data_IF_819752912019
#
_entry.id   IF_819752912019
#
_cell.length_a   1.000
_cell.length_b   1.000
_cell.length_c   1.000
_cell.angle_alpha   90.00
_cell.angle_beta   90.00
_cell.angle_gamma   90.00
#
_symmetry.space_group_name_H-M   'P 1'
#
loop_
_entity.id
_entity.type
_entity.pdbx_description
1 polymer ?
#
# COMPACT_ATOMS: atom_id res chain seq x y z
N UNK A 1 46.62 -19.39 -17.45
CA UNK A 1 44.94 -18.15 -17.34
C UNK A 1 44.78 -18.14 -15.73
N UNK A 2 45.22 -16.87 -15.32
CA UNK A 2 44.62 -16.64 -13.75
C UNK A 2 43.24 -16.04 -13.79
N UNK A 3 42.34 -16.35 -13.18
CA UNK A 3 41.03 -16.03 -12.93
C UNK A 3 41.02 -14.67 -11.50
N UNK A 4 41.26 -13.54 -12.25
CA UNK A 4 40.59 -12.77 -11.32
C UNK A 4 39.71 -12.43 -10.39
N UNK A 5 39.95 -12.78 -9.28
CA UNK A 5 38.85 -12.52 -8.37
C UNK A 5 38.42 -11.14 -7.77
N UNK A 6 36.79 -11.01 -8.41
CA UNK A 6 36.22 -9.65 -8.41
C UNK A 6 35.97 -9.27 -6.94
N UNK A 7 36.99 -8.42 -6.04
CA UNK A 7 36.46 -8.24 -4.19
C UNK A 7 35.42 -7.39 -4.30
N UNK A 8 34.10 -7.77 -3.90
CA UNK A 8 32.77 -6.69 -3.76
C UNK A 8 33.55 -5.95 -2.88
N UNK A 9 33.16 -4.21 -3.05
CA UNK A 9 33.87 -3.51 -2.21
C UNK A 9 32.71 -3.54 -0.69
N UNK A 10 33.83 -3.57 0.69
CA UNK A 10 32.93 -3.66 1.71
C UNK A 10 32.25 -2.43 2.07
N UNK A 11 30.82 -2.15 2.51
CA UNK A 11 30.01 -1.29 2.96
C UNK A 11 30.64 -0.61 3.95
N UNK A 12 30.62 0.82 3.50
CA UNK A 12 31.21 1.92 4.48
C UNK A 12 30.62 1.99 5.83
N UNK A 13 31.70 1.33 6.55
CA UNK A 13 31.85 2.09 7.83
C UNK A 13 31.34 3.26 8.69
N UNK A 14 30.07 3.89 8.84
CA UNK A 14 29.77 4.87 8.87
C UNK A 14 28.18 5.66 8.65
N UNK A 15 27.87 4.94 9.21
CA UNK A 15 26.46 5.47 8.98
C UNK A 15 25.62 6.73 10.17
N UNK A 16 25.52 7.86 9.90
CA UNK A 16 25.10 8.72 10.79
C UNK A 16 23.74 8.30 10.84
N UNK A 17 23.17 8.05 12.33
CA UNK A 17 21.76 7.89 12.70
C UNK A 17 20.89 8.90 12.29
N UNK A 18 20.23 9.04 11.10
CA UNK A 18 19.03 9.57 10.74
C UNK A 18 18.12 9.37 11.82
N UNK A 19 17.92 10.58 12.81
CA UNK A 19 16.57 10.44 13.44
C UNK A 19 15.75 10.68 12.63
N UNK A 20 14.81 9.97 11.49
CA UNK A 20 13.61 9.51 11.08
C UNK A 20 13.10 8.09 10.95
N UNK A 21 12.08 7.90 10.73
CA UNK A 21 11.31 6.64 10.38
C UNK A 21 12.12 5.86 9.68
N UNK A 22 11.89 4.56 9.61
CA UNK A 22 12.70 3.23 9.14
C UNK A 22 12.37 3.25 7.92
N UNK A 23 12.60 3.15 6.84
CA UNK A 23 11.72 2.44 5.41
C UNK A 23 11.24 1.91 5.37
N UNK A 24 11.15 0.91 6.53
CA UNK A 24 10.02 -0.43 6.57
C UNK A 24 8.87 0.46 7.29
N UNK A 25 9.33 1.40 8.59
CA UNK A 25 8.00 1.88 9.04
C UNK A 25 6.96 3.01 8.51
N UNK A 26 8.10 3.66 7.46
CA UNK A 26 7.10 4.39 6.41
C UNK A 26 6.26 3.31 5.91
N UNK A 27 6.58 2.20 5.39
CA UNK A 27 5.82 1.44 4.19
C UNK A 27 4.71 1.26 5.13
N UNK A 28 4.91 0.11 6.54
CA UNK A 28 3.80 -0.08 7.17
C UNK A 28 2.81 0.94 7.63
N UNK A 29 3.38 2.49 7.86
CA UNK A 29 2.38 3.21 7.97
C UNK A 29 2.01 3.43 6.70
N UNK A 30 2.33 3.98 5.27
CA UNK A 30 1.51 3.81 4.20
C UNK A 30 0.70 2.78 4.38
N UNK A 31 0.70 1.58 4.38
CA UNK A 31 -0.55 0.48 4.11
C UNK A 31 -1.71 0.31 5.14
N UNK A 32 -1.16 0.88 6.47
CA UNK A 32 -2.19 1.46 7.43
C UNK A 32 -3.40 2.31 6.94
N UNK A 33 -2.64 3.09 6.62
CA UNK A 33 -2.97 4.57 6.15
C UNK A 33 -4.39 4.59 4.80
N UNK A 34 -3.72 3.40 4.06
CA UNK A 34 -4.33 2.94 2.83
C UNK A 34 -5.80 2.17 3.12
N UNK A 35 -5.37 1.14 4.21
CA UNK A 35 -6.24 0.32 4.73
C UNK A 35 -7.45 0.95 5.72
N UNK A 36 -7.11 1.97 6.17
CA UNK A 36 -8.21 3.33 6.91
C UNK A 36 -8.66 4.01 5.97
N UNK A 37 -8.21 4.35 4.93
CA UNK A 37 -8.68 5.04 4.00
C UNK A 37 -10.03 3.75 3.19
N UNK A 38 -9.38 3.22 2.54
CA UNK A 38 -10.16 2.14 2.49
C UNK A 38 -11.46 1.71 2.89
N UNK A 39 -11.38 1.40 4.24
CA UNK A 39 -12.86 1.31 5.38
C UNK A 39 -13.52 2.91 4.94
N UNK A 40 -13.38 4.01 4.78
CA UNK A 40 -13.79 4.78 4.97
C UNK A 40 -14.67 4.99 3.38
N UNK A 41 -13.59 4.63 2.45
CA UNK A 41 -14.60 4.53 0.99
C UNK A 41 -15.39 3.47 1.03
N UNK A 42 -15.07 2.31 1.54
CA UNK A 42 -16.38 0.98 1.76
C UNK A 42 -17.83 1.35 2.59
N UNK A 43 -17.52 1.89 3.45
CA UNK A 43 -18.16 2.42 4.60
C UNK A 43 -19.52 3.69 3.76
N UNK A 44 -19.23 4.67 2.84
CA UNK A 44 -19.90 5.31 1.79
C UNK A 44 -20.78 5.14 1.57
N UNK A 45 -20.53 3.22 0.88
CA UNK A 45 -22.09 2.43 0.40
C UNK A 45 -22.92 2.42 0.80
N UNK A 46 -23.00 2.26 2.40
CA UNK A 46 -24.44 2.33 3.07
C UNK A 46 -24.94 3.83 3.38
N UNK A 47 -24.12 5.00 3.23
CA UNK A 47 -24.61 6.50 3.50
C UNK A 47 -26.47 6.22 3.22
N UNK A 48 -26.95 7.19 3.64
CA UNK A 48 -28.66 7.44 3.45
C UNK A 48 -29.19 8.15 2.53
N UNK A 49 -27.96 8.82 1.94
CA UNK A 49 -27.97 9.02 0.05
C UNK A 49 -28.69 8.33 -1.02
N UNK A 50 -28.34 6.81 -0.64
CA UNK A 50 -28.59 5.82 -1.34
C UNK A 50 -30.15 5.59 -1.21
N UNK A 51 -30.83 5.75 -0.38
CA UNK A 51 -32.59 5.82 0.22
C UNK A 51 -33.36 6.96 -0.26
N UNK A 52 -32.32 8.06 -0.58
CA UNK A 52 -32.87 9.20 -1.17
C UNK A 52 -33.81 9.11 -2.53
N UNK A 53 -34.13 9.84 -3.13
CA UNK A 53 -34.49 9.53 -4.89
C UNK A 53 -33.24 9.91 -5.90
N UNK A 54 -32.98 9.13 -7.27
CA UNK A 54 -32.09 9.18 -8.03
C UNK A 54 -32.56 10.71 -8.60
N UNK A 55 -31.60 11.12 -9.05
CA UNK A 55 -31.47 12.42 -9.92
C UNK A 55 -31.68 12.22 -11.40
N UNK A 56 -31.17 10.93 -11.68
CA UNK A 56 -31.15 10.72 -13.25
C UNK A 56 -30.93 8.88 -12.62
N UNK A 57 -31.80 7.82 -13.81
CA UNK A 57 -32.28 6.71 -13.54
C UNK A 57 -30.45 6.04 -13.63
N UNK A 58 -29.74 5.23 -12.68
CA UNK A 58 -28.86 4.81 -12.36
C UNK A 58 -27.91 5.00 -11.65
N UNK A 59 -27.84 6.52 -11.00
CA UNK A 59 -27.51 7.84 -10.49
C UNK A 59 -26.98 6.69 -9.41
N UNK A 60 -27.33 6.13 -8.46
CA UNK A 60 -27.03 5.08 -7.39
C UNK A 60 -26.28 3.87 -7.74
N UNK A 61 -26.47 3.40 -8.75
CA UNK A 61 -25.81 2.20 -9.36
C UNK A 61 -24.47 2.59 -9.70
N UNK A 62 -24.54 4.01 -10.49
CA UNK A 62 -23.05 4.70 -11.03
C UNK A 62 -22.13 4.59 -9.72
N UNK A 63 -22.25 5.49 -8.86
CA UNK A 63 -21.88 6.15 -7.43
C UNK A 63 -21.40 4.63 -6.80
N UNK A 64 -22.04 3.38 -6.58
CA UNK A 64 -21.89 2.49 -5.66
C UNK A 64 -20.68 1.35 -6.49
N UNK A 65 -20.73 1.62 -7.96
CA UNK A 65 -19.53 0.79 -8.81
C UNK A 65 -18.05 2.00 -8.76
N UNK A 66 -18.48 3.19 -8.94
CA UNK A 66 -17.68 3.71 -8.42
C UNK A 66 -16.34 3.84 -7.20
N UNK A 67 -17.36 3.25 -6.08
CA UNK A 67 -17.12 3.49 -4.72
C UNK A 67 -16.02 2.52 -4.75
N UNK A 68 -16.76 0.72 -5.29
CA UNK A 68 -16.41 -0.56 -5.39
C UNK A 68 -14.54 0.00 -5.91
N UNK A 69 -14.38 0.38 -6.96
CA UNK A 69 -13.83 0.75 -7.91
C UNK A 69 -12.49 1.84 -7.21
N UNK A 70 -12.43 2.47 -6.15
CA UNK A 70 -11.82 3.19 -6.03
C UNK A 70 -11.71 2.32 -4.36
N UNK A 71 -12.39 1.30 -3.71
CA UNK A 71 -11.65 0.74 -2.47
C UNK A 71 -10.78 0.05 -3.25
N UNK A 72 -11.00 -1.03 -4.30
CA UNK A 72 -9.90 -1.94 -5.32
C UNK A 72 -8.78 -1.65 -5.41
N UNK A 73 -8.91 -0.11 -6.17
CA UNK A 73 -7.44 0.96 -6.08
C UNK A 73 -6.72 0.73 -5.09
N UNK A 74 -7.44 1.20 -4.16
CA UNK A 74 -6.46 1.36 -2.78
C UNK A 74 -6.39 0.20 -2.21
N UNK A 75 -6.59 -0.64 -2.02
CA UNK A 75 -6.18 -2.01 -1.60
C UNK A 75 -4.66 -2.85 -2.95
N UNK A 76 -4.90 -2.32 -3.84
CA UNK A 76 -3.91 -2.93 -4.97
C UNK A 76 -2.87 -2.04 -4.55
N UNK A 77 -3.02 -0.61 -4.19
CA UNK A 77 -1.80 -0.27 -3.96
C UNK A 77 -1.26 -0.27 -2.45
N UNK A 78 -1.82 -1.08 -1.81
CA UNK A 78 -2.01 -1.65 -0.05
C UNK A 78 -0.97 -2.47 -0.69
N UNK A 79 -1.16 -3.31 -1.64
CA UNK A 79 -0.46 -5.02 -1.52
C UNK A 79 0.50 -4.87 -2.43
N UNK A 80 0.64 -3.91 -3.15
CA UNK A 80 2.14 -2.89 -4.54
C UNK A 80 3.24 -2.72 -3.25
N UNK A 81 2.43 -1.61 -1.74
CA UNK A 81 3.46 -1.47 -0.56
C UNK A 81 3.80 -2.53 0.05
N UNK A 82 3.40 -3.79 -0.34
CA UNK A 82 3.72 -4.91 0.37
C UNK A 82 5.04 -5.71 -0.20
N UNK A 83 4.79 -5.74 -1.55
CA UNK A 83 6.22 -6.16 -2.29
C UNK A 83 7.17 -5.85 -2.17
N UNK A 84 7.13 -4.13 -1.99
CA UNK A 84 8.02 -3.02 -1.48
C UNK A 84 8.83 -3.17 -0.46
N UNK A 85 8.16 -3.49 0.41
CA UNK A 85 8.67 -4.06 1.56
C UNK A 85 9.34 -5.50 1.73
N UNK A 86 8.66 -6.44 1.34
CA UNK A 86 9.43 -7.48 1.06
C UNK A 86 10.43 -7.56 0.30
N UNK A 87 10.54 -6.69 -0.56
CA UNK A 87 12.24 -6.91 -1.59
C UNK A 87 13.21 -6.24 -0.80
N UNK A 88 12.88 -4.49 0.32
CA UNK A 88 13.56 -4.15 0.80
C UNK A 88 13.80 -5.01 2.08
N UNK A 89 13.41 -6.12 2.64
CA UNK A 89 13.79 -6.99 4.05
C UNK A 89 14.68 -7.87 3.00
N UNK A 90 14.69 -8.96 3.56
CA UNK A 90 15.64 -10.54 2.94
C UNK A 90 14.41 -11.13 2.16
N UNK A 91 13.41 -10.62 1.37
CA UNK A 91 12.01 -10.93 0.58
C UNK A 91 11.31 -12.04 1.03
N UNK A 92 11.12 -11.93 2.24
CA UNK A 92 9.93 -12.68 3.33
C UNK A 92 8.71 -11.66 3.41
N UNK A 93 7.43 -12.38 3.03
CA UNK A 93 6.37 -11.80 3.18
C UNK A 93 5.95 -11.94 4.21
N UNK A 94 5.62 -10.67 5.17
CA UNK A 94 5.15 -10.86 6.58
C UNK A 94 3.45 -11.38 6.91
N UNK A 95 3.17 -11.78 5.25
CA UNK A 95 1.94 -12.33 5.34
C UNK A 95 1.94 -13.63 5.62
N UNK A 96 3.89 -13.90 5.19
CA UNK A 96 3.63 -16.17 5.25
C UNK A 96 4.23 -16.15 6.73
N UNK A 97 4.07 -15.98 8.01
CA UNK A 97 4.43 -16.37 8.97
C UNK A 97 3.24 -16.73 9.97
#
# INVERSE_FOLDING_TARGET
MATTEIQNPTPPSGGTVRHGLSFEDICKKQRESLKKIGEWVLRSRTDLIFESGENYGGQHGEMKANIMLAYRHLEDARMRIGKILQAAGDGVSILDK
#
